data_IF_248593743398
#
_entry.id   IF_248593743398
#
_cell.length_a   1.000
_cell.length_b   1.000
_cell.length_c   1.000
_cell.angle_alpha   90.00
_cell.angle_beta   90.00
_cell.angle_gamma   90.00
#
_symmetry.space_group_name_H-M   'P 1'
#
loop_
_entity.id
_entity.type
_entity.pdbx_description
1 polymer ?
#
# COMPACT_ATOMS: atom_id res chain seq x y z
N UNK A 1 -8.79 2.15 27.30
CA UNK A 1 -7.68 1.67 28.03
C UNK A 1 -7.30 0.39 27.35
N UNK A 2 -6.04 0.06 27.02
CA UNK A 2 -5.91 -1.45 26.63
C UNK A 2 -5.05 -2.28 27.48
N UNK A 3 -6.21 -3.30 27.88
CA UNK A 3 -5.34 -4.35 29.02
C UNK A 3 -4.01 -4.39 28.22
N UNK A 4 -2.70 -5.42 28.89
CA UNK A 4 -1.74 -6.02 29.17
C UNK A 4 -2.15 -7.47 27.83
N UNK A 5 -3.42 -8.16 28.27
CA UNK A 5 -3.75 -9.44 27.24
C UNK A 5 -4.21 -9.11 25.86
N UNK A 6 -4.92 -7.83 25.84
CA UNK A 6 -5.03 -7.33 24.52
C UNK A 6 -4.23 -7.18 23.91
N UNK A 7 -3.09 -6.66 24.53
CA UNK A 7 -2.41 -5.51 23.62
C UNK A 7 -0.97 -6.19 23.10
N UNK A 8 -0.87 -7.67 23.56
CA UNK A 8 -0.18 -8.73 23.47
C UNK A 8 -1.26 -9.59 21.90
N UNK A 9 -2.15 -9.87 22.03
CA UNK A 9 -2.96 -10.27 21.00
C UNK A 9 -3.22 -9.01 19.99
N UNK A 10 -3.61 -8.10 20.37
CA UNK A 10 -3.06 -6.95 18.83
C UNK A 10 -2.09 -6.66 18.59
N UNK A 11 -1.02 -6.87 19.07
CA UNK A 11 0.35 -6.91 18.40
C UNK A 11 0.25 -7.96 17.68
N UNK A 12 0.07 -9.27 17.76
CA UNK A 12 0.29 -10.81 17.30
C UNK A 12 -0.51 -10.80 16.27
N UNK A 13 -1.85 -9.89 15.95
CA UNK A 13 -2.91 -9.13 14.72
C UNK A 13 -1.86 -8.85 14.17
N UNK A 14 -1.30 -7.82 14.18
CA UNK A 14 -0.70 -6.79 13.74
C UNK A 14 0.60 -7.78 12.73
N UNK A 15 1.20 -8.53 13.64
CA UNK A 15 2.66 -9.61 12.71
C UNK A 15 1.81 -10.12 11.47
N UNK A 16 0.70 -10.86 11.96
CA UNK A 16 -0.21 -11.33 10.68
C UNK A 16 -0.18 -10.53 10.00
N UNK A 17 -1.31 -9.51 9.82
CA UNK A 17 -1.47 -8.73 9.14
C UNK A 17 -0.36 -7.92 7.87
N UNK A 18 1.14 -7.69 8.63
CA UNK A 18 2.42 -7.01 8.03
C UNK A 18 2.53 -8.40 7.26
N UNK A 19 2.66 -9.53 7.59
CA UNK A 19 3.06 -10.77 6.53
C UNK A 19 2.09 -11.18 5.09
N UNK A 20 0.95 -10.68 5.60
CA UNK A 20 -0.07 -10.48 4.37
C UNK A 20 0.30 -9.66 3.55
N UNK A 21 0.44 -8.49 4.36
CA UNK A 21 0.29 -7.40 3.31
C UNK A 21 1.90 -7.20 2.79
N UNK A 22 2.45 -8.05 3.16
CA UNK A 22 4.24 -8.14 2.19
C UNK A 22 3.65 -9.10 1.47
N UNK A 23 2.66 -10.17 1.37
CA UNK A 23 2.82 -11.35 0.75
C UNK A 23 1.72 -11.10 -0.51
N UNK A 24 0.66 -10.18 -0.36
CA UNK A 24 -0.10 -9.13 -0.85
C UNK A 24 0.31 -8.11 -2.05
N UNK A 25 1.58 -7.46 -1.22
CA UNK A 25 2.00 -6.41 -2.29
C UNK A 25 3.10 -7.53 -3.24
N UNK A 26 4.22 -8.34 -2.61
CA UNK A 26 4.60 -9.07 -3.67
C UNK A 26 3.86 -9.83 -4.72
N UNK A 27 2.83 -10.21 -4.46
CA UNK A 27 2.05 -10.49 -5.66
C UNK A 27 1.96 -9.46 -6.55
N UNK A 28 1.39 -8.90 -6.07
CA UNK A 28 0.68 -7.47 -6.71
C UNK A 28 1.82 -7.16 -7.89
N UNK A 29 3.30 -6.68 -7.05
CA UNK A 29 4.45 -6.63 -7.98
C UNK A 29 4.33 -6.93 -8.92
N UNK A 30 4.45 -8.82 -8.56
CA UNK A 30 4.80 -9.69 -9.64
C UNK A 30 3.98 -9.63 -11.10
N UNK A 31 2.60 -9.38 -10.56
CA UNK A 31 1.78 -9.47 -11.79
C UNK A 31 2.04 -8.04 -12.87
N UNK A 32 2.00 -6.75 -12.26
CA UNK A 32 2.92 -5.84 -13.11
C UNK A 32 3.47 -6.02 -13.70
N UNK A 33 5.09 -6.38 -13.34
CA UNK A 33 5.94 -7.00 -14.13
C UNK A 33 5.66 -8.10 -14.99
N UNK A 34 4.41 -9.41 -14.92
CA UNK A 34 4.39 -10.26 -15.91
C UNK A 34 3.62 -9.10 -16.99
N UNK A 35 2.63 -8.15 -16.84
CA UNK A 35 1.28 -7.66 -17.28
C UNK A 35 2.58 -6.63 -18.28
N UNK A 36 3.79 -6.19 -18.10
CA UNK A 36 4.38 -5.03 -18.65
C UNK A 36 5.29 -6.14 -19.29
N UNK A 37 6.22 -7.59 -19.09
CA UNK A 37 6.74 -8.42 -19.79
C UNK A 37 5.78 -8.59 -21.18
N UNK A 38 4.42 -9.42 -20.99
CA UNK A 38 3.53 -9.55 -21.63
C UNK A 38 3.48 -8.45 -22.88
N UNK A 39 3.29 -7.32 -22.48
CA UNK A 39 3.11 -5.80 -23.36
C UNK A 39 3.99 -5.95 -24.36
N UNK A 40 5.42 -6.07 -23.99
CA UNK A 40 7.06 -5.56 -24.87
C UNK A 40 6.68 -6.81 -25.38
N UNK A 41 6.55 -8.32 -25.00
CA UNK A 41 6.21 -9.85 -25.83
C UNK A 41 4.96 -9.14 -27.19
N UNK A 42 4.30 -8.44 -27.08
CA UNK A 42 3.11 -8.14 -28.12
C UNK A 42 3.64 -7.49 -28.91
N UNK A 43 4.61 -5.86 -28.46
CA UNK A 43 4.83 -5.34 -29.27
C UNK A 43 5.99 -5.97 -30.28
N UNK A 44 6.97 -6.77 -29.64
CA UNK A 44 8.12 -7.54 -30.28
C UNK A 44 6.99 -8.50 -31.35
N UNK A 45 6.52 -8.77 -31.40
CA UNK A 45 5.51 -10.21 -32.15
C UNK A 45 4.75 -8.66 -33.40
N UNK A 46 4.22 -7.68 -32.72
CA UNK A 46 3.62 -6.73 -33.84
C UNK A 46 5.01 -6.40 -34.90
N UNK A 47 5.68 -5.99 -34.23
CA UNK A 47 7.29 -5.45 -35.13
C UNK A 47 7.31 -6.30 -36.23
N UNK A 48 7.17 -7.96 -35.68
CA UNK A 48 7.82 -8.64 -36.52
C UNK A 48 6.77 -8.80 -37.41
N UNK A 49 5.64 -9.15 -37.31
CA UNK A 49 4.27 -9.01 -38.37
C UNK A 49 4.37 -7.86 -39.32
N UNK A 50 4.62 -6.73 -39.13
CA UNK A 50 4.85 -5.52 -40.08
C UNK A 50 6.48 -5.36 -40.19
N UNK A 51 7.18 -6.17 -40.46
CA UNK A 51 8.33 -6.55 -41.32
C UNK A 51 8.39 -7.51 -42.23
N UNK A 52 7.07 -8.54 -41.81
CA UNK A 52 6.77 -9.91 -42.80
C UNK A 52 5.79 -9.06 -43.76
N UNK A 53 5.18 -8.07 -44.11
CA UNK A 53 4.17 -7.41 -44.44
C UNK A 53 3.30 -8.24 -44.17
N UNK A 54 2.61 -8.68 -43.43
CA UNK A 54 1.32 -9.14 -42.33
C UNK A 54 0.21 -8.36 -42.23
N UNK A 55 0.51 -7.68 -41.97
CA UNK A 55 0.05 -6.31 -41.63
C UNK A 55 0.32 -5.12 -42.18
N UNK A 56 -0.71 -3.81 -42.36
CA UNK A 56 -0.55 -2.66 -42.90
C UNK A 56 -0.11 -1.29 -42.33
N UNK A 57 0.18 -0.48 -42.83
CA UNK A 57 1.19 0.28 -41.84
C UNK A 57 0.00 1.43 -40.56
N UNK A 58 -0.94 1.82 -41.10
CA UNK A 58 -2.41 2.12 -40.77
C UNK A 58 -2.69 1.16 -39.15
N UNK A 59 -3.12 -0.26 -39.49
CA UNK A 59 -3.32 -0.82 -38.60
C UNK A 59 -1.85 -1.65 -37.90
N UNK A 60 -0.75 -1.39 -37.71
CA UNK A 60 0.74 -1.41 -37.23
C UNK A 60 0.38 -0.15 -36.22
N UNK A 61 0.55 0.94 -36.61
CA UNK A 61 0.48 2.72 -35.96
C UNK A 61 -0.96 2.18 -34.89
N UNK A 62 -1.74 1.88 -35.02
CA UNK A 62 -2.71 2.07 -34.22
C UNK A 62 -2.53 0.80 -32.97
N UNK A 63 -2.30 -0.18 -33.35
CA UNK A 63 -2.22 -1.14 -32.20
C UNK A 63 -1.04 -0.63 -31.50
N UNK A 64 0.57 -0.41 -32.06
CA UNK A 64 1.68 0.44 -31.28
C UNK A 64 0.71 1.14 -30.19
N UNK A 65 0.18 2.13 -30.78
CA UNK A 65 0.24 3.41 -30.09
C UNK A 65 -1.07 2.95 -28.35
N UNK A 66 -2.06 1.80 -28.81
CA UNK A 66 -2.58 1.32 -27.85
C UNK A 66 -1.81 0.16 -26.53
N UNK A 67 -1.07 -0.22 -27.31
CA UNK A 67 0.10 -1.11 -26.57
C UNK A 67 1.18 -0.25 -25.61
N UNK A 68 1.22 0.86 -26.49
CA UNK A 68 2.49 1.92 -25.68
C UNK A 68 1.59 2.07 -24.29
N UNK A 69 0.49 3.06 -24.19
CA UNK A 69 -0.37 3.73 -23.47
C UNK A 69 -1.01 2.79 -22.35
N UNK A 70 -0.92 1.23 -22.45
CA UNK A 70 -1.32 0.06 -21.85
C UNK A 70 0.41 0.08 -20.58
N UNK A 71 1.74 -0.13 -21.64
CA UNK A 71 2.06 -0.19 -21.01
C UNK A 71 2.94 0.92 -20.24
N UNK A 72 2.40 2.45 -20.51
CA UNK A 72 3.10 3.35 -20.00
C UNK A 72 2.23 3.24 -18.43
N UNK A 73 0.83 2.85 -18.52
CA UNK A 73 -0.44 3.26 -17.74
C UNK A 73 0.30 1.82 -16.47
N UNK A 74 0.74 0.86 -16.92
CA UNK A 74 1.36 -0.30 -16.11
C UNK A 74 2.53 0.35 -15.39
N UNK A 75 3.68 1.05 -15.73
CA UNK A 75 4.88 1.37 -15.46
C UNK A 75 4.61 2.35 -14.38
N UNK A 76 3.74 3.57 -14.86
CA UNK A 76 3.19 4.13 -13.42
C UNK A 76 2.11 3.77 -12.30
N UNK A 77 1.97 2.79 -12.73
CA UNK A 77 0.94 2.12 -11.87
C UNK A 77 1.98 1.22 -10.71
N UNK A 78 3.04 0.73 -11.27
CA UNK A 78 4.21 0.13 -10.44
C UNK A 78 4.95 0.94 -9.85
N UNK A 79 5.11 2.48 -10.24
CA UNK A 79 5.95 3.16 -9.76
C UNK A 79 5.24 3.88 -8.35
N UNK A 80 3.72 3.76 -8.55
CA UNK A 80 2.63 4.33 -7.30
C UNK A 80 2.48 3.14 -6.41
N UNK A 81 2.63 2.38 -6.61
CA UNK A 81 2.57 0.97 -5.39
C UNK A 81 3.55 0.98 -4.40
N UNK A 82 4.93 1.82 -4.52
CA UNK A 82 5.93 1.58 -3.28
C UNK A 82 5.75 2.95 -2.49
N UNK A 83 4.66 3.71 -3.11
CA UNK A 83 4.72 5.05 -2.43
C UNK A 83 3.47 5.28 -1.90
N UNK A 84 2.49 4.58 -1.99
CA UNK A 84 0.83 5.00 -1.34
C UNK A 84 0.51 4.25 -0.98
N UNK A 85 0.95 2.54 -0.97
CA UNK A 85 0.28 1.28 -0.56
C UNK A 85 0.38 0.84 0.87
N UNK A 86 1.92 1.10 1.24
CA UNK A 86 2.02 0.09 2.51
C UNK A 86 2.31 0.58 4.24
N UNK A 87 2.24 1.59 4.03
CA UNK A 87 2.88 2.76 5.27
C UNK A 87 2.26 2.72 6.33
N UNK A 88 0.84 1.53 6.42
CA UNK A 88 -0.23 1.79 7.34
C UNK A 88 0.31 0.89 9.18
N UNK A 89 0.74 -0.39 8.90
CA UNK A 89 1.36 -1.09 9.89
C UNK A 89 1.99 -0.36 11.22
N UNK A 90 2.87 0.36 10.49
CA UNK A 90 3.34 1.17 11.43
C UNK A 90 3.25 2.36 12.42
N UNK A 91 2.21 2.91 11.67
CA UNK A 91 1.05 3.66 12.16
C UNK A 91 0.04 3.11 13.42
N UNK A 92 -0.08 2.10 13.07
CA UNK A 92 -1.17 0.90 13.76
C UNK A 92 -0.29 0.58 15.00
N UNK A 93 1.06 0.16 14.74
CA UNK A 93 1.94 -0.47 15.80
C UNK A 93 2.25 0.51 16.73
N UNK A 94 2.59 1.58 16.69
CA UNK A 94 2.75 3.30 16.95
C UNK A 94 0.84 3.27 17.96
N UNK A 95 0.03 3.10 17.32
CA UNK A 95 -1.48 3.47 18.44
C UNK A 95 -1.72 2.94 19.31
N UNK A 96 -1.17 0.79 19.09
CA UNK A 96 -1.14 0.12 20.16
C UNK A 96 -0.18 0.83 21.35
N UNK A 97 0.79 0.49 20.74
CA UNK A 97 1.89 1.05 22.07
C UNK A 97 1.42 1.85 23.04
N UNK A 98 0.63 3.33 22.14
CA UNK A 98 0.39 4.22 22.96
C UNK A 98 -0.81 4.17 23.37
N UNK A 99 -2.09 3.10 23.04
CA UNK A 99 -2.97 3.31 23.95
C UNK A 99 -3.01 2.02 25.08
N UNK A 100 -1.98 1.18 25.08
CA UNK A 100 -1.83 0.73 26.39
C UNK A 100 -0.77 1.47 27.27
N UNK A 101 -0.43 2.19 26.74
CA UNK A 101 0.90 2.56 27.92
C UNK A 101 -0.22 4.22 28.77
N UNK A 102 -0.80 4.14 27.69
CA UNK A 102 -2.26 5.38 27.98
C UNK A 102 -3.01 4.60 29.58
N UNK A 103 -3.28 2.79 29.63
CA UNK A 103 -3.96 2.42 30.67
C UNK A 103 -2.37 2.78 31.76
N UNK A 104 -1.51 2.21 31.92
CA UNK A 104 -0.53 2.23 32.85
C UNK A 104 -0.44 3.57 32.81
N UNK A 105 -0.44 4.44 32.67
CA UNK A 105 -0.38 6.09 32.95
C UNK A 105 -1.66 6.10 33.80
N UNK A 106 -2.94 5.79 33.21
CA UNK A 106 -4.38 5.90 33.92
C UNK A 106 -4.23 5.76 35.57
N UNK A 107 -3.76 4.47 35.57
CA UNK A 107 -3.50 3.97 36.88
C UNK A 107 -2.31 4.94 37.48
N UNK A 108 -1.66 6.04 36.92
CA UNK A 108 -0.04 6.67 37.70
C UNK A 108 -0.62 7.89 38.05
N UNK A 109 -0.39 8.87 38.58
CA UNK A 109 -0.69 10.10 38.98
C UNK A 109 0.79 11.16 38.14
N UNK A 110 1.07 10.91 37.51
CA UNK A 110 2.09 11.90 36.57
C UNK A 110 1.34 12.45 35.61
N UNK A 111 1.04 13.34 36.21
CA UNK A 111 0.56 14.63 35.29
C UNK A 111 0.91 15.07 33.85
N UNK A 112 2.83 14.75 33.99
CA UNK A 112 2.95 15.39 33.12
C UNK A 112 3.24 14.58 32.12
N UNK A 113 3.74 13.53 32.37
CA UNK A 113 3.25 12.24 31.02
C UNK A 113 1.58 11.66 30.44
N UNK A 114 0.79 12.20 31.26
CA UNK A 114 -0.46 12.14 30.52
C UNK A 114 -0.75 13.67 29.55
N UNK A 115 -0.15 14.34 29.73
CA UNK A 115 -0.09 15.91 29.12
C UNK A 115 0.90 15.61 27.87
N UNK A 116 1.74 15.05 28.01
CA UNK A 116 2.60 14.14 26.97
C UNK A 116 2.01 13.58 26.03
N UNK A 117 1.03 12.93 26.43
CA UNK A 117 0.80 11.49 25.61
C UNK A 117 -0.54 11.35 24.84
N UNK A 118 -1.35 12.63 25.52
CA UNK A 118 -2.34 13.43 24.78
C UNK A 118 -1.89 13.99 23.84
N UNK A 119 -1.30 14.91 24.01
CA UNK A 119 -0.20 15.73 22.69
C UNK A 119 0.41 14.71 21.54
N UNK A 120 0.80 13.27 21.85
CA UNK A 120 1.62 12.44 20.85
C UNK A 120 0.08 11.68 19.89
N UNK A 121 -1.11 11.37 20.70
CA UNK A 121 -2.35 10.80 20.36
C UNK A 121 -2.56 11.78 19.42
N UNK A 122 -2.78 12.96 19.19
CA UNK A 122 -3.52 14.56 18.58
C UNK A 122 -2.80 14.54 17.20
N UNK A 123 -1.34 14.06 17.48
CA UNK A 123 -0.62 14.58 16.16
C UNK A 123 -0.64 12.89 15.26
N UNK A 124 -0.89 11.18 15.99
CA UNK A 124 -1.34 10.52 15.31
C UNK A 124 -2.66 10.56 14.61
N UNK A 125 -3.90 10.61 15.30
CA UNK A 125 -5.02 11.41 14.96
C UNK A 125 -5.55 12.01 13.30
N UNK A 126 -3.99 13.24 13.47
CA UNK A 126 -3.95 14.33 12.47
C UNK A 126 -3.46 13.19 10.87
N UNK A 127 -2.49 12.20 11.36
CA UNK A 127 -1.61 11.68 10.13
C UNK A 127 -2.91 10.73 9.74
N UNK A 128 -2.98 10.25 10.28
CA UNK A 128 -4.88 9.23 10.11
C UNK A 128 -5.43 10.00 9.02
N UNK A 129 -5.87 10.68 9.77
CA UNK A 129 -7.39 11.64 9.08
C UNK A 129 -6.55 11.99 7.51
N UNK A 130 -5.74 12.74 7.34
CA UNK A 130 -4.92 12.79 6.07
C UNK A 130 -4.77 11.47 5.02
N UNK A 131 -5.33 10.49 5.60
CA UNK A 131 -5.15 9.13 4.44
C UNK A 131 -6.16 8.56 4.59
N UNK A 132 -7.26 9.31 5.02
CA UNK A 132 -8.96 8.92 4.48
C UNK A 132 -8.92 9.29 2.91
N UNK A 133 -8.40 9.70 2.37
CA UNK A 133 -8.64 10.24 0.81
C UNK A 133 -7.78 9.14 -0.27
N UNK A 134 -7.25 8.08 0.26
CA UNK A 134 -6.71 7.23 -0.03
C UNK A 134 -6.91 6.10 0.25
N UNK A 135 -7.99 5.45 0.91
CA UNK A 135 -8.66 4.09 1.07
C UNK A 135 -8.95 3.61 2.17
N UNK A 136 -8.21 4.06 3.54
CA UNK A 136 -8.52 3.65 4.86
C UNK A 136 -9.39 3.30 5.23
N UNK A 137 -11.08 3.37 4.90
CA UNK A 137 -12.13 3.58 5.95
C UNK A 137 -13.01 1.88 5.11
N UNK A 138 -12.64 1.18 4.20
CA UNK A 138 -13.04 0.21 4.27
C UNK A 138 -12.75 -1.66 5.05
N UNK A 139 -12.33 -1.38 5.60
CA UNK A 139 -11.54 -2.58 6.82
C UNK A 139 -11.86 -2.36 8.34
N UNK A 140 -12.48 -1.00 8.48
CA UNK A 140 -12.61 -1.40 10.04
C UNK A 140 -13.97 -1.33 10.53
N UNK A 141 -14.96 -1.81 9.98
CA UNK A 141 -16.75 -1.76 10.10
C UNK A 141 -16.80 -2.99 9.45
#
# INVERSE_FOLDING_TARGET
ALGDDWAEKMFAQVDVWEKDNAQSSQSFAQNLDERIKEAETKLDKLVNAFLDGSIEKETYLVKKDELIKTKTDLNKRKSDFGRKGNNWIEPLREWIKTAHHAEKLALSNDFYEIKSLRKKLERTAVCFQNKSSSGFARRLI
#
